data_IF_833969189174
#
_entry.id   IF_833969189174
#
_cell.length_a   1.000
_cell.length_b   1.000
_cell.length_c   1.000
_cell.angle_alpha   90.00
_cell.angle_beta   90.00
_cell.angle_gamma   90.00
#
_symmetry.space_group_name_H-M   'P 1'
#
loop_
_entity.id
_entity.type
_entity.pdbx_description
1 polymer ?
#
# COMPACT_ATOMS: atom_id res chain seq x y z
N UNK A 1 2.81 -27.12 -32.39
CA UNK A 1 1.53 -26.97 -31.28
C UNK A 1 2.50 -26.12 -30.09
N UNK A 2 2.28 -24.90 -30.27
CA UNK A 2 2.94 -23.63 -28.96
C UNK A 2 2.04 -23.56 -27.99
N UNK A 3 1.73 -23.80 -26.98
CA UNK A 3 0.62 -23.93 -26.11
C UNK A 3 1.27 -22.49 -25.29
N UNK A 4 1.35 -21.44 -25.86
CA UNK A 4 1.53 -20.07 -25.20
C UNK A 4 0.83 -18.93 -25.69
N UNK A 5 -0.21 -19.11 -26.78
CA UNK A 5 -1.59 -18.29 -26.58
C UNK A 5 -2.71 -18.70 -25.45
N UNK A 6 -2.50 -19.08 -24.40
CA UNK A 6 -3.50 -19.04 -23.24
C UNK A 6 -4.01 -17.61 -23.52
N UNK A 7 -5.71 -17.57 -23.83
CA UNK A 7 -6.67 -16.72 -24.26
C UNK A 7 -6.96 -15.56 -22.64
N UNK A 8 -5.91 -15.93 -21.54
CA UNK A 8 -5.74 -14.66 -20.62
C UNK A 8 -4.31 -13.94 -20.89
N UNK A 9 -3.69 -14.34 -21.73
CA UNK A 9 -2.14 -13.37 -22.34
C UNK A 9 -2.84 -11.85 -23.26
N UNK A 10 -3.82 -11.90 -24.03
CA UNK A 10 -4.08 -11.37 -24.89
C UNK A 10 -5.47 -10.44 -24.86
N UNK A 11 -5.57 -9.83 -23.69
CA UNK A 11 -6.62 -9.34 -23.07
C UNK A 11 -6.52 -8.45 -21.81
N UNK A 12 -7.85 -8.16 -20.83
CA UNK A 12 -8.01 -7.67 -19.66
C UNK A 12 -7.20 -9.01 -18.70
N UNK A 13 -6.89 -10.03 -18.83
CA UNK A 13 -5.96 -10.86 -17.87
C UNK A 13 -4.08 -10.47 -18.36
N UNK A 14 -3.65 -9.84 -19.17
CA UNK A 14 -2.90 -9.39 -19.35
C UNK A 14 -1.82 -8.26 -19.14
N UNK A 15 -3.57 -7.14 -19.21
CA UNK A 15 -3.49 -6.15 -18.51
C UNK A 15 -3.44 -6.57 -16.91
N UNK A 16 -4.07 -7.45 -16.44
CA UNK A 16 -4.27 -7.62 -15.03
C UNK A 16 -2.89 -8.33 -14.58
N UNK A 17 -2.27 -8.98 -15.44
CA UNK A 17 -0.74 -9.38 -15.43
C UNK A 17 0.43 -8.47 -15.50
N UNK A 18 0.54 -7.21 -15.80
CA UNK A 18 1.01 -6.19 -16.24
C UNK A 18 0.72 -4.82 -14.74
N UNK A 19 0.24 -4.51 -14.30
CA UNK A 19 -0.43 -4.78 -12.97
C UNK A 19 0.06 -5.35 -12.09
N UNK A 20 0.09 -6.38 -11.91
CA UNK A 20 0.85 -7.22 -10.69
C UNK A 20 2.12 -7.39 -11.13
N UNK A 21 2.81 -7.58 -11.98
CA UNK A 21 4.31 -7.73 -12.07
C UNK A 21 5.20 -6.87 -11.29
N UNK A 22 4.57 -5.09 -11.26
CA UNK A 22 5.59 -4.64 -10.34
C UNK A 22 5.29 -5.53 -8.46
N UNK A 23 4.40 -6.30 -7.60
CA UNK A 23 4.29 -6.82 -7.49
C UNK A 23 4.83 -7.57 -6.69
N UNK A 24 5.19 -9.04 -8.18
CA UNK A 24 6.23 -9.46 -7.91
C UNK A 24 7.62 -9.39 -8.19
N UNK A 25 8.43 -8.26 -8.12
CA UNK A 25 9.39 -7.44 -8.48
C UNK A 25 9.59 -7.21 -6.74
N UNK A 26 8.23 -6.97 -6.46
CA UNK A 26 8.51 -6.50 -4.81
C UNK A 26 8.67 -7.72 -3.61
N UNK A 27 7.78 -8.63 -4.13
CA UNK A 27 7.96 -9.97 -3.40
C UNK A 27 9.26 -11.09 -3.95
N UNK A 28 10.08 -10.66 -4.75
CA UNK A 28 11.32 -11.24 -5.08
C UNK A 28 12.53 -10.58 -4.08
N UNK A 29 11.94 -9.21 -3.85
CA UNK A 29 12.92 -8.34 -3.55
C UNK A 29 13.00 -8.73 -1.81
N UNK A 30 11.50 -8.82 -1.41
CA UNK A 30 11.81 -9.39 0.20
C UNK A 30 12.01 -10.34 0.21
N UNK A 31 11.75 -11.59 -0.62
CA UNK A 31 12.32 -12.87 -0.62
C UNK A 31 13.96 -12.95 -0.34
N UNK A 32 14.44 -12.12 -1.09
CA UNK A 32 15.95 -11.85 -1.35
C UNK A 32 16.76 -11.48 -0.33
N UNK A 33 16.12 -10.34 0.41
CA UNK A 33 16.74 -9.47 1.99
C UNK A 33 16.64 -10.35 2.87
N UNK A 34 15.21 -11.67 2.51
CA UNK A 34 15.39 -12.48 3.63
C UNK A 34 16.04 -13.70 3.72
N UNK A 35 16.09 -13.80 2.67
CA UNK A 35 17.27 -14.76 2.67
C UNK A 35 18.65 -14.74 2.72
N UNK A 36 19.54 -13.54 2.20
CA UNK A 36 20.70 -13.22 2.65
C UNK A 36 20.82 -13.18 4.34
N UNK A 37 19.62 -12.64 4.81
CA UNK A 37 19.58 -12.55 6.20
C UNK A 37 19.82 -13.50 6.98
N UNK A 38 19.35 -14.81 6.32
CA UNK A 38 19.47 -16.02 7.59
C UNK A 38 20.37 -16.85 7.29
N UNK A 39 21.45 -16.94 5.89
CA UNK A 39 22.60 -17.15 5.40
C UNK A 39 23.55 -16.71 5.63
N UNK A 40 23.51 -15.42 6.48
CA UNK A 40 24.24 -14.80 7.24
C UNK A 40 24.33 -14.79 8.67
N UNK A 41 23.33 -15.51 9.48
CA UNK A 41 22.52 -15.99 10.86
C UNK A 41 23.33 -17.13 11.15
N UNK A 42 23.83 -18.23 9.85
CA UNK A 42 24.65 -18.97 10.06
C UNK A 42 24.41 -20.10 11.27
N UNK A 43 23.22 -20.45 10.67
CA UNK A 43 22.50 -21.51 11.86
C UNK A 43 22.05 -22.56 10.86
N UNK A 44 22.55 -24.08 11.65
CA UNK A 44 22.67 -25.47 11.63
C UNK A 44 21.56 -25.96 11.25
N UNK A 45 21.62 -27.05 10.02
CA UNK A 45 20.56 -27.73 9.05
C UNK A 45 19.08 -27.89 10.10
N UNK A 46 18.72 -28.46 11.03
CA UNK A 46 17.83 -28.85 11.57
C UNK A 46 16.87 -28.09 12.14
N UNK A 47 16.13 -28.41 11.44
CA UNK A 47 14.39 -28.13 12.03
C UNK A 47 14.40 -26.61 12.69
N UNK A 48 14.58 -26.13 14.09
CA UNK A 48 13.98 -25.54 14.92
C UNK A 48 14.79 -24.19 14.47
N UNK A 49 16.32 -23.89 14.01
CA UNK A 49 16.70 -23.20 13.41
C UNK A 49 16.05 -22.37 12.30
N UNK A 50 15.38 -23.08 11.57
CA UNK A 50 14.41 -22.99 10.45
C UNK A 50 13.04 -22.01 10.55
N UNK A 51 12.62 -22.46 11.86
CA UNK A 51 11.18 -22.12 12.46
C UNK A 51 11.87 -20.17 13.13
N UNK A 52 12.87 -20.03 13.90
CA UNK A 52 13.58 -19.54 15.06
C UNK A 52 13.84 -18.26 13.64
N UNK A 53 14.21 -18.62 12.65
CA UNK A 53 15.00 -17.52 11.95
C UNK A 53 13.35 -17.06 11.35
N UNK A 54 12.49 -18.03 10.92
CA UNK A 54 11.21 -17.18 10.19
C UNK A 54 10.69 -16.15 11.14
N UNK A 55 10.70 -16.38 12.49
CA UNK A 55 9.97 -15.59 12.79
C UNK A 55 10.77 -14.07 13.74
N UNK A 56 12.43 -14.54 13.76
CA UNK A 56 12.90 -13.28 13.90
C UNK A 56 12.71 -12.21 12.70
N UNK A 57 12.99 -12.85 11.12
CA UNK A 57 12.96 -12.00 10.15
C UNK A 57 11.65 -11.42 9.91
N UNK A 58 9.89 -11.95 10.40
CA UNK A 58 8.78 -11.30 10.53
C UNK A 58 8.88 -10.26 11.15
N UNK A 59 9.13 -10.26 12.61
CA UNK A 59 9.78 -9.33 13.31
C UNK A 59 10.75 -8.22 12.99
N UNK A 60 11.52 -8.25 12.32
CA UNK A 60 12.46 -7.43 11.45
C UNK A 60 12.13 -6.49 10.65
N UNK A 61 11.41 -7.39 9.91
CA UNK A 61 10.60 -6.55 8.27
C UNK A 61 9.40 -6.08 9.14
N UNK A 62 8.47 -6.16 9.57
CA UNK A 62 7.40 -5.41 10.63
C UNK A 62 7.98 -4.51 11.44
N UNK A 63 9.19 -4.65 12.10
CA UNK A 63 10.03 -3.46 12.80
C UNK A 63 10.30 -2.27 11.75
N UNK A 64 10.49 -3.07 10.52
CA UNK A 64 10.90 -1.92 9.83
C UNK A 64 10.17 -0.94 8.51
N UNK A 65 8.48 -2.10 8.84
CA UNK A 65 7.68 -1.19 8.03
C UNK A 65 6.89 -0.19 9.48
N UNK A 66 6.97 -0.58 10.66
CA UNK A 66 6.14 0.10 11.75
C UNK A 66 5.98 1.66 11.84
N UNK A 67 7.42 1.83 11.24
CA UNK A 67 7.64 3.39 11.03
C UNK A 67 6.91 4.36 9.73
N UNK A 68 6.82 3.47 9.05
CA UNK A 68 5.87 3.58 7.90
C UNK A 68 4.74 3.81 7.94
N UNK A 69 4.01 2.72 8.92
CA UNK A 69 2.55 2.51 9.33
C UNK A 69 2.21 4.03 10.30
N UNK A 70 3.20 4.13 11.17
CA UNK A 70 2.78 5.44 12.17
C UNK A 70 2.70 6.45 11.21
N UNK A 71 3.70 6.52 10.32
CA UNK A 71 3.40 7.81 9.45
C UNK A 71 1.71 7.77 8.05
N UNK A 72 1.69 6.79 8.08
CA UNK A 72 0.55 6.60 7.81
C UNK A 72 -0.85 6.70 7.98
N UNK A 73 -0.93 6.08 10.07
CA UNK A 73 -1.74 6.36 10.75
C UNK A 73 -1.97 8.04 10.92
N UNK A 74 -0.69 8.93 10.60
CA UNK A 74 -0.96 10.24 11.34
C UNK A 74 -1.28 11.02 10.25
N UNK A 75 -1.02 10.56 8.77
CA UNK A 75 -1.96 11.06 8.18
C UNK A 75 -3.47 11.19 7.62
N UNK A 76 -3.55 9.68 8.31
CA UNK A 76 -5.34 9.74 8.35
C UNK A 76 -6.01 10.32 9.29
N UNK A 77 -5.45 10.27 10.98
CA UNK A 77 -5.70 10.62 11.45
C UNK A 77 -5.68 12.53 11.22
N UNK A 78 -4.88 13.64 10.75
CA UNK A 78 -5.26 14.54 9.86
C UNK A 78 -6.42 14.92 9.34
N UNK A 79 -6.59 13.97 8.38
CA UNK A 79 -8.08 13.96 7.21
C UNK A 79 -9.18 13.94 7.98
N UNK A 80 -9.04 12.77 9.27
CA UNK A 80 -10.66 12.96 10.20
C UNK A 80 -10.71 14.02 10.95
N UNK A 81 -9.65 14.78 11.01
CA UNK A 81 -9.71 16.25 11.86
C UNK A 81 -9.98 16.85 10.62
N UNK A 82 -10.23 16.94 9.49
CA UNK A 82 -10.64 18.16 8.33
C UNK A 82 -11.81 17.42 8.18
N UNK A 83 -12.72 16.21 8.22
CA UNK A 83 -13.86 16.04 8.06
C UNK A 83 -15.25 16.86 8.47
N UNK A 84 -15.15 17.32 9.83
CA UNK A 84 -16.01 17.85 9.97
C UNK A 84 -16.16 19.47 9.69
N UNK A 85 -14.85 20.16 9.43
CA UNK A 85 -14.96 21.55 8.45
C UNK A 85 -15.49 21.41 7.39
N UNK A 86 -14.95 20.68 6.11
CA UNK A 86 -15.48 20.13 5.18
C UNK A 86 -16.88 20.01 5.32
N UNK A 87 -17.45 18.93 6.21
CA UNK A 87 -19.44 19.14 6.30
C UNK A 87 -20.03 20.61 6.63
N UNK A 88 -19.13 21.13 7.57
CA UNK A 88 -19.73 22.96 7.93
C UNK A 88 -19.67 23.62 6.29
N UNK A 89 -18.60 23.37 5.79
CA UNK A 89 -18.65 24.28 4.23
C UNK A 89 -19.90 23.75 3.65
N UNK A 90 -20.06 22.19 3.38
CA UNK A 90 -20.83 21.63 2.43
C UNK A 90 -21.92 22.04 2.74
N UNK A 91 -22.80 22.02 4.20
CA UNK A 91 -23.67 22.57 4.86
C UNK A 91 -24.49 24.13 5.09
N UNK A 92 -23.02 24.76 4.83
CA UNK A 92 -23.09 26.28 4.23
C UNK A 92 -23.67 26.41 3.29
N UNK A 93 -23.47 25.74 2.46
CA UNK A 93 -23.46 26.16 0.77
C UNK A 93 -24.42 24.71 0.39
N UNK A 94 -25.37 24.07 1.40
CA UNK A 94 -26.22 22.99 0.91
C UNK A 94 -27.46 24.16 0.25
N UNK A 95 -28.07 23.50 -1.03
CA UNK A 95 -28.76 23.85 -1.74
C UNK A 95 -28.83 24.97 -2.45
N UNK A 96 -27.20 25.70 -2.73
CA UNK A 96 -27.71 26.65 -3.45
C UNK A 96 -26.66 26.34 -4.81
N UNK A 97 -27.69 26.17 -5.83
CA UNK A 97 -27.24 25.69 -7.02
C UNK A 97 -26.41 26.77 -8.00
N UNK A 98 -26.22 28.27 -7.87
CA UNK A 98 -25.47 28.93 -8.28
C UNK A 98 -23.54 28.99 -8.65
N UNK A 99 -23.37 29.03 -9.75
CA UNK A 99 -22.58 28.71 -10.06
C UNK A 99 -21.32 29.39 -9.40
N UNK A 100 -21.75 30.54 -9.07
CA UNK A 100 -20.62 31.43 -8.17
C UNK A 100 -20.79 30.95 -6.55
N UNK A 101 -21.69 30.34 -5.97
CA UNK A 101 -21.97 29.10 -5.15
C UNK A 101 -20.90 28.42 -5.31
N UNK A 102 -20.43 27.63 -6.22
CA UNK A 102 -19.27 26.36 -6.26
C UNK A 102 -18.09 27.26 -6.52
N UNK A 103 -18.12 28.28 -7.17
CA UNK A 103 -16.66 29.02 -7.03
C UNK A 103 -16.33 29.97 -5.69
N UNK A 104 -17.10 30.03 -4.10
CA UNK A 104 -16.96 30.60 -3.55
C UNK A 104 -16.55 29.33 -2.54
N UNK A 105 -17.62 28.22 -2.17
CA UNK A 105 -17.14 26.69 -1.94
C UNK A 105 -15.03 26.50 -2.81
N UNK A 106 -15.30 26.68 -3.47
CA UNK A 106 -13.78 25.97 -3.75
C UNK A 106 -12.66 26.91 -3.26
N UNK A 107 -13.24 28.32 -3.53
CA UNK A 107 -12.26 29.09 -2.53
C UNK A 107 -12.01 28.99 -1.54
N UNK A 108 -12.77 28.73 -0.65
CA UNK A 108 -13.11 28.46 0.56
C UNK A 108 -12.83 26.97 1.12
N UNK A 109 -12.52 26.38 0.10
CA UNK A 109 -11.88 24.75 0.70
C UNK A 109 -10.74 24.89 0.34
N UNK A 110 -9.73 25.29 -0.47
CA UNK A 110 -8.79 25.63 -1.06
C UNK A 110 -7.68 26.60 -0.24
N UNK A 111 -8.13 27.52 1.09
CA UNK A 111 -7.68 28.26 1.54
C UNK A 111 -6.98 27.72 2.89
#
# INVERSE_FOLDING_TARGET
MNSNEFLLDSGFWGFLYKILTPVEWLQTWIMKIVHDFFVMLGVSPIGVSWVLAIIILVLVVQACIFPLFYKQMKSMRKMQALAPKMQRIQNKYKGKTDQASNEAMSRETMK
#
